data_IF_552672153594
#
_entry.id   IF_552672153594
#
_cell.length_a   1.000
_cell.length_b   1.000
_cell.length_c   1.000
_cell.angle_alpha   90.00
_cell.angle_beta   90.00
_cell.angle_gamma   90.00
#
_symmetry.space_group_name_H-M   'P 1'
#
loop_
_entity.id
_entity.type
_entity.pdbx_description
1 polymer ?
#
# COMPACT_ATOMS: atom_id res chain seq x y z
N UNK A 1 -14.04 -0.36 -83.86
CA UNK A 1 -12.33 -0.67 -83.64
C UNK A 1 -12.96 -0.13 -81.72
N UNK A 2 -11.90 -0.54 -80.61
CA UNK A 2 -12.23 -0.52 -79.40
C UNK A 2 -12.07 0.44 -78.79
N UNK A 3 -12.81 1.61 -78.26
CA UNK A 3 -12.52 2.17 -77.42
C UNK A 3 -12.23 1.40 -75.43
N UNK A 4 -11.25 1.50 -75.43
CA UNK A 4 -10.84 1.22 -73.65
C UNK A 4 -11.02 2.22 -73.03
N UNK A 5 -11.89 2.09 -72.38
CA UNK A 5 -12.08 3.17 -70.80
C UNK A 5 -12.10 2.45 -69.70
N UNK A 6 -11.00 2.57 -69.01
CA UNK A 6 -10.37 2.24 -67.30
C UNK A 6 -10.92 2.54 -66.30
N UNK A 7 -12.07 1.56 -66.11
CA UNK A 7 -13.02 1.94 -64.77
C UNK A 7 -11.96 1.92 -63.39
N UNK A 8 -11.28 3.10 -62.67
CA UNK A 8 -10.73 3.32 -61.70
C UNK A 8 -11.28 2.19 -60.32
N UNK A 9 -10.58 1.57 -59.79
CA UNK A 9 -11.03 0.71 -58.79
C UNK A 9 -10.06 2.13 -57.52
N UNK A 10 -11.60 2.88 -56.81
CA UNK A 10 -11.28 3.12 -56.02
C UNK A 10 -11.06 2.07 -54.49
N UNK A 11 -9.67 2.16 -54.07
CA UNK A 11 -9.35 1.62 -53.04
C UNK A 11 -9.24 2.19 -52.01
N UNK A 12 -10.40 2.17 -51.31
CA UNK A 12 -10.78 2.49 -49.78
C UNK A 12 -10.00 2.24 -48.76
N UNK A 13 -8.93 3.01 -48.09
CA UNK A 13 -8.40 2.60 -47.26
C UNK A 13 -8.85 2.43 -45.89
N UNK A 14 -9.47 2.12 -45.22
CA UNK A 14 -10.42 1.98 -44.41
C UNK A 14 -8.96 2.22 -43.12
N UNK A 15 -9.15 3.30 -42.52
CA UNK A 15 -7.73 3.72 -41.56
C UNK A 15 -8.80 3.59 -40.06
N UNK A 16 -8.48 2.31 -39.81
CA UNK A 16 -9.03 1.56 -38.54
C UNK A 16 -8.33 2.62 -36.87
N UNK A 17 -8.53 3.55 -36.71
CA UNK A 17 -7.82 4.20 -35.74
C UNK A 17 -7.60 3.05 -34.83
N UNK A 18 -6.42 2.89 -34.32
CA UNK A 18 -5.91 1.96 -33.42
C UNK A 18 -5.74 2.52 -32.10
N UNK A 19 -6.92 2.97 -31.27
CA UNK A 19 -6.87 3.82 -30.36
C UNK A 19 -6.38 2.79 -29.26
N UNK A 20 -5.04 2.63 -28.79
CA UNK A 20 -4.26 2.30 -28.08
C UNK A 20 -4.75 2.49 -26.13
N UNK A 21 -5.46 1.82 -25.84
CA UNK A 21 -5.77 2.52 -24.42
C UNK A 21 -4.67 1.69 -23.45
N UNK A 22 -3.81 2.03 -23.14
CA UNK A 22 -2.68 2.09 -22.09
C UNK A 22 -3.40 2.58 -20.56
N UNK A 23 -4.23 1.13 -20.11
CA UNK A 23 -4.46 1.14 -19.40
C UNK A 23 -3.51 1.03 -18.42
N UNK A 24 -2.41 1.99 -17.70
CA UNK A 24 -1.71 1.95 -16.62
C UNK A 24 -2.51 1.58 -15.22
N UNK A 25 -2.61 0.33 -14.87
CA UNK A 25 -2.93 -0.30 -13.44
C UNK A 25 -1.59 0.29 -12.92
N UNK A 26 -1.36 1.34 -12.35
CA UNK A 26 -0.63 1.37 -11.74
C UNK A 26 -1.08 0.40 -10.40
N UNK A 27 0.55 -0.79 -9.80
CA UNK A 27 -0.32 -1.24 -8.76
C UNK A 27 -0.39 -0.40 -7.51
N UNK A 28 -1.45 -0.89 -6.80
CA UNK A 28 -2.48 -0.42 -5.80
C UNK A 28 -1.35 -0.96 -4.44
N UNK A 29 -0.58 -1.25 -4.59
CA UNK A 29 0.11 -1.02 -3.84
C UNK A 29 -0.06 0.36 -2.80
N UNK A 30 -0.73 0.18 -1.83
CA UNK A 30 -1.20 1.26 -0.95
C UNK A 30 -0.41 2.18 -0.82
N UNK A 31 -0.25 3.49 -1.34
CA UNK A 31 0.30 4.81 -1.50
C UNK A 31 0.31 5.13 0.17
N UNK A 32 1.46 4.76 0.87
CA UNK A 32 1.14 5.95 2.40
C UNK A 32 1.61 7.02 1.90
N UNK A 33 0.05 7.82 2.65
CA UNK A 33 0.32 9.70 2.35
C UNK A 33 0.47 10.05 3.25
N UNK A 34 1.41 10.46 3.09
CA UNK A 34 2.60 11.64 3.92
C UNK A 34 1.97 13.15 3.88
N UNK A 35 2.17 13.50 5.34
CA UNK A 35 2.38 14.73 4.99
C UNK A 35 3.92 15.63 4.69
N UNK A 36 3.68 16.81 3.38
CA UNK A 36 4.89 17.30 2.73
C UNK A 36 6.01 17.31 3.86
N UNK A 37 7.22 17.27 3.51
CA UNK A 37 8.23 17.36 4.39
C UNK A 37 8.30 16.15 5.33
N UNK A 38 7.79 15.52 6.04
CA UNK A 38 8.17 14.61 6.89
C UNK A 38 8.85 13.01 6.57
N UNK A 39 8.71 13.13 6.08
CA UNK A 39 9.18 12.36 5.11
C UNK A 39 10.94 11.74 5.44
N UNK A 40 10.74 10.64 6.12
CA UNK A 40 12.48 9.94 6.46
C UNK A 40 12.51 9.14 5.30
N UNK A 41 13.69 8.53 5.06
CA UNK A 41 14.13 7.33 4.01
C UNK A 41 15.45 6.67 4.96
N UNK A 42 15.70 5.83 4.80
CA UNK A 42 17.11 5.00 4.73
C UNK A 42 17.73 5.33 4.25
N UNK A 43 19.46 4.89 4.57
CA UNK A 43 20.26 4.74 3.07
C UNK A 43 19.99 4.22 1.81
N UNK A 44 19.00 3.27 2.20
CA UNK A 44 18.85 2.38 0.96
C UNK A 44 17.32 2.40 0.44
N UNK A 45 17.05 4.11 0.96
CA UNK A 45 15.88 4.52 -0.52
C UNK A 45 14.69 4.19 0.39
N UNK A 46 14.43 3.63 1.41
CA UNK A 46 13.11 2.62 1.87
C UNK A 46 12.58 3.90 2.73
N UNK A 47 11.32 4.15 2.90
CA UNK A 47 10.45 4.91 3.89
C UNK A 47 11.10 4.44 5.33
N UNK A 48 11.51 5.00 6.00
CA UNK A 48 11.63 5.29 7.64
C UNK A 48 10.91 5.52 8.36
N UNK A 49 9.94 6.67 8.47
CA UNK A 49 8.98 7.03 8.81
C UNK A 49 8.37 8.45 7.69
N UNK A 50 6.94 8.57 8.33
CA UNK A 50 6.51 9.93 7.86
C UNK A 50 5.34 10.27 8.63
N UNK A 51 4.64 11.10 8.81
CA UNK A 51 3.65 11.92 9.89
C UNK A 51 2.52 11.06 8.57
N UNK A 52 1.33 10.65 8.88
CA UNK A 52 0.38 10.33 8.15
C UNK A 52 -0.72 11.76 7.73
N UNK A 53 -0.75 12.21 6.03
CA UNK A 53 -2.17 13.06 6.20
C UNK A 53 -3.09 12.65 6.45
N UNK A 54 -3.67 11.22 6.41
CA UNK A 54 -4.91 10.74 6.32
C UNK A 54 -5.07 9.25 7.24
N UNK A 55 -6.17 8.94 7.96
CA UNK A 55 -6.04 7.62 8.31
C UNK A 55 -5.62 6.71 7.36
N UNK A 56 -5.21 5.98 8.11
CA UNK A 56 -4.83 4.74 7.10
C UNK A 56 -4.93 3.55 7.67
N UNK A 57 -5.48 2.19 6.98
CA UNK A 57 -4.93 0.88 7.54
C UNK A 57 -4.16 0.11 7.09
N UNK A 58 -3.95 0.01 8.22
CA UNK A 58 -2.10 -1.18 7.43
C UNK A 58 -2.63 -2.45 7.76
N UNK A 59 -2.12 -3.06 6.83
CA UNK A 59 -2.38 -4.53 6.62
C UNK A 59 -1.22 -5.34 6.72
N UNK A 60 -0.49 -6.15 7.77
CA UNK A 60 0.34 -7.15 7.57
C UNK A 60 0.03 -8.87 7.43
N UNK A 61 0.59 -9.04 6.88
CA UNK A 61 0.31 -10.58 6.55
C UNK A 61 1.65 -11.64 7.04
N UNK A 62 1.38 -12.32 8.10
CA UNK A 62 1.89 -13.25 8.39
C UNK A 62 1.98 -14.75 8.09
N UNK A 63 2.78 -15.78 7.50
CA UNK A 63 2.45 -17.32 7.56
C UNK A 63 2.01 -17.69 8.83
N UNK A 64 2.40 -17.53 10.00
CA UNK A 64 2.04 -18.25 11.02
C UNK A 64 1.04 -17.40 12.23
N UNK A 65 0.64 -15.98 12.16
CA UNK A 65 -0.12 -15.17 12.34
C UNK A 65 -1.49 -15.00 11.62
N UNK A 66 -1.29 -15.01 10.73
CA UNK A 66 -2.52 -14.78 9.45
C UNK A 66 -2.37 -13.20 9.46
N UNK A 67 -3.21 -12.58 9.26
CA UNK A 67 -3.01 -11.30 8.67
C UNK A 67 -4.24 -10.13 9.46
N UNK A 68 -3.15 -9.29 10.01
CA UNK A 68 -3.54 -8.24 10.75
C UNK A 68 -3.95 -6.62 10.52
N UNK A 69 -4.88 -6.09 10.70
CA UNK A 69 -5.25 -5.03 10.30
C UNK A 69 -4.69 -3.74 11.48
N UNK A 70 -3.92 -3.09 11.47
CA UNK A 70 -3.81 -1.74 11.91
C UNK A 70 -4.19 -0.29 11.44
N UNK A 71 -5.50 -0.10 12.24
CA UNK A 71 -5.91 1.55 11.98
C UNK A 71 -5.39 2.57 12.30
N UNK A 72 -4.27 3.19 11.55
CA UNK A 72 -3.04 3.93 11.96
C UNK A 72 -3.65 5.34 12.03
N UNK A 73 -3.50 6.11 13.27
CA UNK A 73 -3.85 8.11 12.99
C UNK A 73 -3.79 8.44 12.05
N UNK A 74 -4.47 9.35 11.94
CA UNK A 74 -4.22 10.71 10.75
C UNK A 74 -3.03 11.44 11.68
N UNK A 75 -1.72 12.37 10.91
CA UNK A 75 -1.33 13.51 11.55
C UNK A 75 -0.47 12.38 12.83
N UNK A 76 -0.14 11.36 12.51
CA UNK A 76 0.44 10.61 13.81
C UNK A 76 1.77 9.72 12.79
N UNK A 77 2.71 9.81 13.78
CA UNK A 77 3.76 8.94 13.05
C UNK A 77 3.62 7.18 12.62
N UNK A 78 4.19 6.92 11.41
CA UNK A 78 4.24 5.83 10.90
C UNK A 78 5.97 5.11 10.80
N UNK A 79 6.29 4.07 11.31
CA UNK A 79 7.00 3.28 11.45
C UNK A 79 7.85 2.53 10.23
N UNK A 80 9.06 1.97 9.72
CA UNK A 80 9.53 1.40 9.07
C UNK A 80 10.42 0.70 9.27
N UNK A 81 10.72 -0.56 8.87
CA UNK A 81 12.26 -1.13 8.99
C UNK A 81 13.09 -0.78 8.13
N UNK A 82 14.11 -0.80 8.17
CA UNK A 82 15.00 -0.91 6.52
C UNK A 82 14.65 -1.62 5.35
N UNK A 83 13.64 -2.47 5.75
CA UNK A 83 13.08 -3.32 4.45
C UNK A 83 12.32 -2.65 4.15
N UNK A 84 11.52 -2.26 4.59
CA UNK A 84 10.13 -1.33 4.29
C UNK A 84 9.06 -1.95 4.82
N UNK A 85 9.50 -2.95 5.98
CA UNK A 85 8.11 -3.58 6.65
C UNK A 85 7.56 -2.45 7.76
N UNK A 86 6.23 -2.71 8.27
CA UNK A 86 5.53 -2.01 8.90
C UNK A 86 5.95 -2.41 10.38
N UNK A 87 6.57 -1.49 11.11
CA UNK A 87 7.25 -1.69 12.75
C UNK A 87 6.03 -0.68 13.40
N UNK A 88 5.52 0.35 13.46
CA UNK A 88 4.93 0.41 14.47
C UNK A 88 3.73 2.19 14.22
N UNK A 89 2.94 2.41 14.52
CA UNK A 89 1.89 3.66 14.56
C UNK A 89 1.24 3.57 15.90
N UNK A 90 0.69 5.07 15.71
CA UNK A 90 -0.70 5.51 16.79
C UNK A 90 -2.24 4.88 16.01
N UNK A 91 -2.88 3.86 16.61
CA UNK A 91 -4.48 3.92 16.45
C UNK A 91 -5.10 4.70 16.55
N UNK A 92 -5.50 4.70 15.70
CA UNK A 92 -7.48 5.54 15.45
C UNK A 92 -8.31 5.19 16.30
N UNK A 93 -8.63 3.75 16.30
CA UNK A 93 -9.81 3.34 17.09
C UNK A 93 -8.85 2.34 17.73
N UNK A 94 -9.84 1.48 18.78
CA UNK A 94 -9.84 0.14 19.33
C UNK A 94 -9.79 -0.72 18.29
N UNK A 95 -8.66 -1.39 18.99
CA UNK A 95 -8.52 -3.00 18.32
C UNK A 95 -7.99 -4.31 18.94
N UNK A 96 -8.50 -5.29 18.76
CA UNK A 96 -8.17 -6.84 19.27
C UNK A 96 -7.12 -7.18 19.30
N UNK A 97 -6.01 -7.42 19.58
CA UNK A 97 -5.08 -8.45 18.91
C UNK A 97 -5.21 -9.57 19.65
N UNK A 98 -4.79 -10.78 18.84
CA UNK A 98 -5.23 -12.40 19.29
C UNK A 98 -3.45 -13.10 18.88
N UNK A 99 -3.17 -13.35 20.76
CA UNK A 99 -1.82 -13.95 20.25
C UNK A 99 -2.32 -15.42 20.98
N UNK A 100 -2.29 -16.27 20.14
CA UNK A 100 -2.89 -18.00 19.99
C UNK A 100 -4.55 -17.74 21.19
N UNK A 101 -4.27 -18.17 22.26
CA UNK A 101 -5.33 -18.55 22.92
C UNK A 101 -5.89 -16.74 24.13
N UNK A 102 -4.93 -16.15 23.60
CA UNK A 102 -4.97 -14.63 24.59
C UNK A 102 -5.53 -13.56 24.03
N UNK A 103 -6.24 -12.69 23.83
CA UNK A 103 -6.96 -11.76 23.46
C UNK A 103 -7.10 -10.29 23.78
N UNK A 104 -6.41 -9.49 24.03
CA UNK A 104 -5.70 -8.49 24.13
C UNK A 104 -6.38 -7.09 23.22
N UNK A 105 -6.86 -6.13 23.77
CA UNK A 105 -7.61 -4.80 23.57
C UNK A 105 -6.50 -3.68 23.64
N UNK A 106 -5.95 -3.20 22.68
CA UNK A 106 -5.69 -2.02 22.56
C UNK A 106 -6.76 -0.87 22.22
N UNK A 107 -6.63 0.22 22.88
CA UNK A 107 -7.53 1.29 22.98
C UNK A 107 -6.96 2.38 21.57
N UNK A 108 -7.99 2.60 21.42
CA UNK A 108 -7.49 4.36 20.02
C UNK A 108 -6.39 4.96 21.42
N UNK A 109 -5.22 5.42 20.24
CA UNK A 109 -4.21 6.47 20.50
C UNK A 109 -3.17 5.77 21.00
N UNK A 110 -2.96 4.20 21.16
CA UNK A 110 -2.12 3.62 22.28
C UNK A 110 -1.15 3.08 20.69
N UNK A 111 0.15 3.13 20.79
CA UNK A 111 0.86 3.10 20.00
C UNK A 111 1.12 1.26 19.97
N UNK A 112 0.65 1.02 18.74
CA UNK A 112 1.21 -0.52 18.06
C UNK A 112 2.51 -0.28 17.46
N UNK A 113 3.35 -1.82 18.25
CA UNK A 113 4.64 -2.34 17.21
C UNK A 113 4.29 -3.69 17.33
N UNK A 114 4.81 -3.76 15.93
CA UNK A 114 5.15 -4.83 15.04
C UNK A 114 6.11 -5.71 14.86
N UNK A 115 6.70 -6.96 15.07
CA UNK A 115 7.63 -7.60 14.94
C UNK A 115 7.66 -8.53 14.58
N UNK A 116 8.87 -9.25 13.74
CA UNK A 116 8.48 -10.17 12.84
C UNK A 116 10.08 -10.99 13.59
N UNK A 117 10.38 -11.86 14.17
CA UNK A 117 11.61 -12.59 14.62
C UNK A 117 12.24 -13.65 13.32
N UNK A 118 13.57 -13.94 13.33
CA UNK A 118 14.15 -14.09 12.26
C UNK A 118 13.47 -15.91 12.03
N UNK A 119 12.80 -16.55 13.06
CA UNK A 119 12.36 -17.40 13.20
C UNK A 119 10.45 -17.42 12.70
N UNK A 120 10.55 -16.38 12.16
CA UNK A 120 8.95 -16.28 11.71
C UNK A 120 7.91 -16.19 12.76
N UNK A 121 8.36 -16.37 14.41
CA UNK A 121 7.22 -15.40 14.75
C UNK A 121 6.98 -13.71 15.19
N UNK A 122 5.94 -13.84 15.45
CA UNK A 122 5.08 -12.42 15.38
C UNK A 122 5.27 -12.34 16.64
N UNK A 123 5.60 -10.33 16.71
CA UNK A 123 4.98 -9.97 18.19
C UNK A 123 4.13 -8.78 18.06
N UNK A 124 3.33 -8.84 18.65
CA UNK A 124 2.56 -7.12 18.36
C UNK A 124 2.40 -6.85 20.28
N UNK A 125 2.65 -5.63 20.64
CA UNK A 125 2.82 -4.58 21.78
C UNK A 125 2.15 -3.89 21.67
N UNK A 126 1.38 -3.54 22.50
CA UNK A 126 0.35 -1.82 22.48
C UNK A 126 1.25 -1.17 23.57
N UNK A 127 1.56 0.22 23.50
CA UNK A 127 1.81 0.78 24.62
C UNK A 127 0.57 2.04 24.46
N UNK A 128 0.84 2.79 25.98
CA UNK A 128 0.02 4.31 25.93
C UNK A 128 1.50 5.21 24.93
N UNK A 129 0.37 5.91 24.11
CA UNK A 129 1.55 6.60 23.30
C UNK A 129 2.06 7.96 24.14
#
# INVERSE_FOLDING_TARGET
MKLPFQGFALLTIASSLLTINFGISLPAQAAIACEPGTVVYYPNNSLATCLLAQKMNVQVSSPVAGTSNFPCKAKSYIVFDEKGQFTSCELSEKIQIRNGNLVETCLAEYRVKFAVSDKGVVSITCTPS
#
